data_IF_096142937335
#
_entry.id   IF_096142937335
#
_cell.length_a   1.000
_cell.length_b   1.000
_cell.length_c   1.000
_cell.angle_alpha   90.00
_cell.angle_beta   90.00
_cell.angle_gamma   90.00
#
_symmetry.space_group_name_H-M   'P 1'
#
loop_
_entity.id
_entity.type
_entity.pdbx_description
1 polymer ?
#
# COMPACT_ATOMS: atom_id res chain seq x y z
N UNK A 1 -28.62 -43.37 28.64
CA UNK A 1 -28.71 -43.76 27.13
C UNK A 1 -29.75 -43.43 26.26
N UNK A 2 -29.58 -41.98 25.10
CA UNK A 2 -28.62 -41.88 24.05
C UNK A 2 -28.42 -40.76 24.59
N UNK A 3 -27.12 -39.99 24.18
CA UNK A 3 -26.65 -39.14 23.21
C UNK A 3 -27.61 -37.99 21.95
N UNK A 4 -27.63 -37.37 21.52
CA UNK A 4 -27.97 -36.61 20.49
C UNK A 4 -27.73 -35.24 20.15
N UNK A 5 -26.09 -34.89 20.55
CA UNK A 5 -25.63 -33.69 20.12
C UNK A 5 -25.89 -33.54 18.46
N UNK A 6 -26.15 -32.07 17.81
CA UNK A 6 -26.04 -31.93 16.58
C UNK A 6 -23.94 -31.80 16.25
N UNK A 7 -23.34 -32.58 15.71
CA UNK A 7 -22.38 -32.48 15.55
C UNK A 7 -22.37 -31.47 14.15
N UNK A 8 -21.79 -29.97 14.04
CA UNK A 8 -21.65 -29.04 13.17
C UNK A 8 -19.95 -29.08 13.13
N UNK A 9 -19.34 -29.16 11.86
CA UNK A 9 -18.68 -29.54 11.12
C UNK A 9 -17.66 -28.33 11.51
N UNK A 10 -16.70 -27.84 11.81
CA UNK A 10 -15.69 -26.84 11.62
C UNK A 10 -15.30 -26.95 9.93
N UNK A 11 -15.22 -25.18 9.92
CA UNK A 11 -14.60 -24.27 8.90
C UNK A 11 -14.39 -22.79 9.18
N UNK A 12 -13.04 -22.83 9.93
CA UNK A 12 -12.65 -21.86 10.85
C UNK A 12 -11.93 -20.49 9.65
N UNK A 13 -12.56 -19.57 9.61
CA UNK A 13 -11.69 -18.43 8.63
C UNK A 13 -10.48 -18.50 8.40
N UNK A 14 -9.28 -18.21 7.84
CA UNK A 14 -8.16 -18.66 7.74
C UNK A 14 -7.53 -17.31 9.19
N UNK A 15 -6.51 -18.35 9.46
CA UNK A 15 -5.54 -17.15 10.12
C UNK A 15 -4.84 -16.23 9.48
N UNK A 16 -5.83 -14.56 9.94
CA UNK A 16 -4.88 -13.57 9.28
C UNK A 16 -4.63 -13.45 8.07
N UNK A 17 -5.69 -12.43 7.83
CA UNK A 17 -5.22 -12.26 6.24
C UNK A 17 -4.20 -11.61 5.75
N UNK A 18 -2.86 -12.25 5.82
CA UNK A 18 -2.07 -11.82 5.61
C UNK A 18 -1.85 -10.79 3.93
N UNK A 19 -1.49 -9.39 4.02
CA UNK A 19 -0.90 -8.68 2.92
C UNK A 19 0.21 -8.41 2.98
N UNK A 20 1.14 -8.42 1.58
CA UNK A 20 2.47 -8.27 0.91
C UNK A 20 2.54 -6.89 0.24
N UNK A 21 3.20 -5.98 1.37
CA UNK A 21 3.72 -4.66 0.68
C UNK A 21 5.32 -4.89 -0.15
N UNK A 22 5.50 -4.33 -1.47
CA UNK A 22 6.68 -4.17 -1.92
C UNK A 22 7.21 -2.87 -2.01
N UNK A 23 8.22 -2.46 -1.57
CA UNK A 23 8.52 -1.11 -1.92
C UNK A 23 9.45 -1.39 -3.28
N UNK A 24 9.33 -1.13 -4.27
CA UNK A 24 10.04 -1.23 -5.62
C UNK A 24 11.07 -0.43 -5.70
N UNK A 25 10.99 0.63 -5.68
CA UNK A 25 12.18 1.72 -5.73
C UNK A 25 11.57 2.78 -4.58
N UNK A 26 12.54 3.85 -4.21
CA UNK A 26 12.54 5.02 -3.66
C UNK A 26 12.76 6.24 -4.28
N UNK A 27 13.22 6.76 -5.81
CA UNK A 27 12.81 7.38 -6.42
C UNK A 27 11.70 7.76 -6.81
N UNK A 28 11.18 9.55 -6.44
CA UNK A 28 9.56 9.71 -6.82
C UNK A 28 9.61 10.70 -7.59
N UNK A 29 8.62 10.98 -8.38
CA UNK A 29 9.26 12.60 -9.11
C UNK A 29 8.12 13.64 -7.79
N UNK A 30 7.97 13.62 -7.07
CA UNK A 30 7.34 14.53 -5.45
C UNK A 30 8.35 14.00 -4.40
N UNK A 31 8.17 14.86 -3.74
CA UNK A 31 9.10 15.15 -2.33
C UNK A 31 8.06 15.42 -1.35
N UNK A 32 7.04 14.79 -0.73
CA UNK A 32 5.56 14.23 0.13
C UNK A 32 6.68 15.29 1.59
N UNK A 33 5.84 15.89 2.17
CA UNK A 33 6.95 16.52 3.61
C UNK A 33 6.30 15.25 4.54
N UNK A 34 5.55 14.38 4.18
CA UNK A 34 5.05 13.24 5.28
C UNK A 34 5.52 11.76 4.71
N UNK A 35 6.60 11.93 3.77
CA UNK A 35 6.94 10.78 3.16
C UNK A 35 7.23 9.91 4.07
N UNK A 36 6.61 8.52 4.65
CA UNK A 36 7.25 7.53 5.45
C UNK A 36 8.70 7.24 4.68
N UNK A 37 9.01 6.54 3.68
CA UNK A 37 9.79 6.04 2.87
C UNK A 37 10.86 7.17 2.20
N UNK A 38 11.08 8.49 2.66
CA UNK A 38 11.74 9.47 2.29
C UNK A 38 12.28 9.59 1.12
N UNK A 39 11.35 8.72 0.13
CA UNK A 39 11.10 9.14 -1.34
C UNK A 39 11.21 10.57 -1.72
N UNK A 40 11.99 10.65 -2.96
CA UNK A 40 12.50 12.21 -3.52
C UNK A 40 12.96 12.06 -4.96
N UNK A 41 13.16 12.88 -5.50
CA UNK A 41 14.07 13.04 -7.07
C UNK A 41 15.48 12.88 -6.73
N UNK A 42 15.84 13.24 -5.74
CA UNK A 42 16.77 13.20 -5.33
C UNK A 42 17.40 11.90 -4.57
N UNK A 43 16.33 11.19 -4.60
CA UNK A 43 16.80 9.57 -3.29
C UNK A 43 17.54 8.84 -4.54
N UNK A 44 18.72 8.22 -3.89
CA UNK A 44 19.24 6.86 -4.99
C UNK A 44 18.49 5.91 -5.64
N UNK A 45 18.83 6.20 -7.11
CA UNK A 45 18.20 4.74 -7.77
C UNK A 45 18.69 3.30 -6.73
N UNK A 46 17.36 2.76 -6.37
CA UNK A 46 17.16 1.55 -5.71
C UNK A 46 15.78 0.48 -6.10
N UNK A 47 16.29 -0.43 -6.83
CA UNK A 47 14.86 -1.32 -7.47
C UNK A 47 15.03 -2.65 -6.98
N UNK A 48 14.38 -2.89 -6.16
CA UNK A 48 13.52 -4.21 -5.91
C UNK A 48 14.25 -5.34 -7.41
N UNK A 49 14.17 -5.28 -8.22
CA UNK A 49 14.10 -6.01 -9.45
C UNK A 49 13.06 -6.95 -9.57
N UNK A 50 12.93 -7.45 -11.41
CA UNK A 50 11.73 -8.10 -11.18
C UNK A 50 11.80 -9.53 -10.74
N UNK A 51 13.28 -10.37 -10.68
CA UNK A 51 13.29 -11.35 -10.48
C UNK A 51 13.23 -11.44 -8.95
N UNK A 52 13.21 -10.56 -8.32
CA UNK A 52 13.27 -10.81 -6.42
C UNK A 52 11.26 -10.69 -6.33
N UNK A 53 11.03 -10.13 -7.42
CA UNK A 53 9.31 -9.68 -7.08
C UNK A 53 8.53 -11.05 -7.50
N UNK A 54 9.29 -11.64 -8.57
CA UNK A 54 8.88 -13.02 -9.09
C UNK A 54 8.68 -14.60 -7.74
N UNK A 55 10.19 -14.04 -6.79
CA UNK A 55 10.15 -14.94 -6.14
C UNK A 55 9.43 -14.66 -4.68
N UNK A 56 9.29 -13.16 -4.71
CA UNK A 56 8.25 -12.71 -3.00
C UNK A 56 6.97 -13.22 -3.51
N UNK A 57 6.53 -13.10 -4.93
CA UNK A 57 4.94 -13.24 -5.03
C UNK A 57 4.72 -14.91 -4.78
N UNK A 58 5.66 -15.47 -5.80
CA UNK A 58 5.37 -17.18 -5.13
C UNK A 58 5.62 -17.70 -3.57
N UNK A 59 6.48 -17.14 -3.07
CA UNK A 59 6.51 -17.62 -1.45
C UNK A 59 5.48 -16.81 -0.97
N UNK A 60 4.92 -15.34 -1.30
CA UNK A 60 3.74 -14.97 -0.51
C UNK A 60 2.36 -15.95 -1.06
N UNK A 61 2.03 -16.32 -2.27
CA UNK A 61 1.01 -17.00 -2.61
C UNK A 61 1.57 -18.27 -2.02
N UNK A 62 2.09 -19.36 -2.01
CA UNK A 62 2.82 -20.32 -1.20
C UNK A 62 2.22 -20.52 0.47
N UNK A 63 2.74 -19.01 0.90
CA UNK A 63 2.44 -18.70 2.76
C UNK A 63 1.02 -18.40 2.47
N UNK A 64 -0.11 -18.46 1.72
CA UNK A 64 -1.69 -17.90 1.67
C UNK A 64 -2.05 -16.54 1.80
N UNK A 65 -0.78 -15.96 1.46
CA UNK A 65 -0.92 -13.88 1.24
C UNK A 65 -2.26 -14.17 0.31
N UNK A 66 -3.15 -13.12 0.31
CA UNK A 66 -4.22 -12.63 -0.28
C UNK A 66 -4.17 -11.62 -1.33
N UNK A 67 -3.29 -10.43 -0.66
CA UNK A 67 -3.02 -9.53 -1.48
C UNK A 67 -1.58 -8.90 -1.73
N UNK A 68 -1.12 -8.39 -2.64
CA UNK A 68 0.06 -7.72 -3.26
C UNK A 68 0.08 -6.40 -3.46
N UNK A 69 0.74 -5.38 -2.41
CA UNK A 69 0.37 -4.28 -3.15
C UNK A 69 2.40 -3.55 -3.28
N UNK A 70 1.91 -3.14 -4.44
CA UNK A 70 3.17 -2.26 -5.13
C UNK A 70 3.57 -1.14 -4.59
N UNK A 71 4.11 -0.39 -4.40
CA UNK A 71 4.44 1.18 -3.38
C UNK A 71 5.88 1.43 -3.74
N UNK A 72 6.56 2.68 -3.05
CA UNK A 72 7.62 3.27 -2.75
C UNK A 72 7.88 3.68 -4.18
N UNK A 73 8.76 4.92 -3.95
CA UNK A 73 8.81 5.83 -4.86
C UNK A 73 7.73 6.77 -5.71
N UNK A 74 7.83 6.45 -6.80
CA UNK A 74 6.62 6.11 -7.62
C UNK A 74 7.28 4.67 -8.68
N UNK A 75 6.31 4.05 -8.94
CA UNK A 75 6.87 2.58 -9.24
C UNK A 75 6.93 2.90 -11.01
N UNK A 76 6.19 4.01 -11.29
CA UNK A 76 5.51 4.15 -12.76
C UNK A 76 6.98 4.64 -13.16
N UNK A 77 8.03 5.32 -12.67
CA UNK A 77 9.12 5.75 -13.07
C UNK A 77 10.09 4.52 -13.39
N UNK A 78 9.68 3.02 -12.70
CA UNK A 78 10.40 1.89 -13.32
C UNK A 78 10.30 1.81 -14.83
N UNK A 79 10.91 1.36 -15.04
CA UNK A 79 10.91 0.56 -16.64
C UNK A 79 10.50 -1.14 -17.03
N UNK A 80 10.57 -1.83 -15.55
CA UNK A 80 10.49 -3.33 -15.28
C UNK A 80 9.11 -3.32 -14.71
N UNK A 81 8.00 -2.06 -14.17
CA UNK A 81 6.90 -2.22 -13.66
C UNK A 81 5.70 -3.23 -13.86
N UNK A 82 5.57 -2.87 -14.98
CA UNK A 82 5.14 -3.23 -16.03
C UNK A 82 5.17 -4.98 -16.10
N UNK A 83 5.84 -5.63 -16.06
CA UNK A 83 6.79 -6.99 -16.06
C UNK A 83 6.36 -7.53 -14.42
N UNK A 84 6.48 -6.64 -13.44
CA UNK A 84 6.10 -6.88 -11.98
C UNK A 84 5.12 -6.78 -11.91
N UNK A 85 3.92 -6.15 -12.50
CA UNK A 85 2.68 -5.91 -12.08
C UNK A 85 1.84 -7.52 -12.89
N UNK A 86 2.00 -7.46 -13.88
CA UNK A 86 1.53 -8.65 -14.75
C UNK A 86 1.99 -10.13 -14.13
N UNK A 87 3.19 -10.24 -13.96
CA UNK A 87 3.80 -11.48 -13.04
C UNK A 87 2.81 -11.34 -11.65
N UNK A 88 2.20 -10.39 -11.12
CA UNK A 88 1.94 -10.77 -9.28
C UNK A 88 0.25 -10.81 -10.00
N UNK A 89 -0.29 -9.77 -10.81
CA UNK A 89 -1.77 -9.82 -11.11
C UNK A 89 -2.28 -11.44 -11.92
N UNK A 90 -1.94 -11.93 -12.42
CA UNK A 90 -1.42 -13.34 -13.06
C UNK A 90 -1.94 -14.56 -11.60
N UNK A 91 -1.10 -13.81 -10.91
CA UNK A 91 -1.12 -15.14 -9.42
C UNK A 91 -2.46 -14.64 -8.34
N UNK A 92 -2.00 -13.61 -7.72
CA UNK A 92 -2.79 -13.01 -6.68
C UNK A 92 -3.50 -11.66 -6.57
N UNK A 93 -4.42 -10.85 -6.22
CA UNK A 93 -5.20 -9.77 -6.09
C UNK A 93 -4.06 -8.68 -5.94
N UNK A 94 -3.48 -7.63 -6.74
CA UNK A 94 -2.20 -6.79 -6.78
C UNK A 94 -2.83 -5.46 -6.97
N UNK A 95 -2.43 -4.79 -6.01
CA UNK A 95 -2.83 -3.21 -6.22
C UNK A 95 -1.29 -2.60 -6.17
N UNK A 96 -1.36 -1.95 -7.33
CA UNK A 96 -0.34 -0.46 -7.68
C UNK A 96 -0.95 0.64 -6.72
N UNK A 97 0.14 1.58 -6.20
CA UNK A 97 0.33 3.03 -5.81
C UNK A 97 1.08 3.69 -6.26
N UNK A 98 0.39 5.01 -6.49
CA UNK A 98 0.62 6.07 -7.56
C UNK A 98 0.45 7.33 -7.16
N UNK A 99 0.92 8.30 -7.39
CA UNK A 99 1.28 9.55 -7.20
C UNK A 99 -0.09 10.28 -8.58
N UNK A 100 -0.41 9.12 -9.57
CA UNK A 100 -1.75 9.43 -10.80
C UNK A 100 -0.43 10.57 -11.91
N UNK A 101 0.30 11.32 -11.41
CA UNK A 101 0.73 12.03 -12.11
C UNK A 101 1.60 11.37 -13.65
N UNK A 102 1.85 10.23 -13.70
CA UNK A 102 2.77 9.68 -14.51
C UNK A 102 2.28 9.15 -15.54
N UNK A 103 1.13 8.51 -15.33
CA UNK A 103 0.05 7.51 -16.11
C UNK A 103 -0.57 8.24 -17.42
N UNK A 104 -0.25 8.61 -18.31
CA UNK A 104 -0.46 9.12 -19.74
C UNK A 104 0.25 8.58 -20.94
N UNK A 105 0.00 8.96 -22.14
CA UNK A 105 1.07 8.17 -23.48
C UNK A 105 1.24 6.78 -23.15
N UNK A 106 2.30 6.84 -23.57
CA UNK A 106 3.16 5.27 -23.74
C UNK A 106 3.22 4.43 -22.18
N UNK A 107 3.04 5.43 -21.09
CA UNK A 107 3.21 4.82 -19.77
C UNK A 107 1.32 4.09 -19.43
N UNK A 108 0.60 4.82 -20.27
CA UNK A 108 -0.58 4.49 -19.69
C UNK A 108 -1.07 3.37 -20.66
N UNK A 109 -0.56 3.47 -22.35
CA UNK A 109 -0.49 2.29 -22.68
C UNK A 109 0.19 1.18 -22.38
N UNK A 110 1.38 1.26 -21.74
CA UNK A 110 1.88 -0.07 -20.91
C UNK A 110 1.12 -0.81 -20.27
N UNK A 111 0.26 0.34 -19.32
CA UNK A 111 -0.40 -0.47 -18.14
C UNK A 111 -1.86 -0.97 -18.32
N UNK A 112 -2.36 -0.29 -19.63
CA UNK A 112 -3.58 -1.04 -20.41
C UNK A 112 -3.34 -2.24 -20.68
N UNK A 113 -2.24 -2.33 -21.49
CA UNK A 113 -2.10 -3.45 -22.18
C UNK A 113 -1.74 -4.75 -20.92
N UNK A 114 -1.27 -4.74 -19.70
CA UNK A 114 -1.14 -5.84 -18.99
C UNK A 114 -2.36 -5.57 -17.44
N UNK A 115 -3.48 -4.53 -18.10
CA UNK A 115 -4.64 -4.99 -16.85
C UNK A 115 -5.42 -5.92 -17.24
N UNK A 116 -5.91 -6.52 -15.78
CA UNK A 116 -6.62 -7.66 -15.45
C UNK A 116 -7.33 -7.15 -14.52
N UNK A 117 -8.08 -8.27 -14.19
CA UNK A 117 -9.27 -8.29 -12.88
C UNK A 117 -9.08 -8.30 -11.80
N UNK A 118 -7.41 -9.02 -11.53
CA UNK A 118 -6.69 -8.97 -10.52
C UNK A 118 -5.90 -7.62 -10.23
N UNK A 119 -5.76 -6.57 -10.86
CA UNK A 119 -4.94 -5.65 -11.15
C UNK A 119 -5.87 -4.11 -10.92
N UNK A 120 -5.33 -3.74 -9.52
CA UNK A 120 -6.28 -2.29 -9.02
C UNK A 120 -4.73 -1.34 -9.05
N UNK A 121 -5.56 0.17 -9.46
CA UNK A 121 -4.64 1.34 -9.19
C UNK A 121 -5.06 1.88 -8.38
N UNK A 122 -4.27 1.93 -7.38
CA UNK A 122 -4.33 3.38 -5.98
C UNK A 122 -3.69 4.65 -6.22
N UNK A 123 -4.78 5.44 -6.78
CA UNK A 123 -3.96 6.85 -6.40
C UNK A 123 -4.01 7.59 -5.32
N UNK A 124 -3.22 8.05 -4.92
CA UNK A 124 -2.76 9.05 -4.10
C UNK A 124 -3.41 10.16 -3.89
N UNK A 125 -4.71 10.48 -3.15
CA UNK A 125 -5.51 11.84 -3.31
C UNK A 125 -5.16 12.50 -1.84
N UNK A 126 -5.40 13.70 -1.64
CA UNK A 126 -5.25 13.80 0.17
C UNK A 126 -6.19 14.84 -0.12
N UNK A 127 -6.72 15.48 -1.10
CA UNK A 127 -7.82 16.37 -0.71
C UNK A 127 -8.36 16.70 -2.47
N UNK A 128 -9.90 17.05 -2.38
CA UNK A 128 -10.90 17.76 -3.02
C UNK A 128 -10.30 19.09 -3.89
N UNK A 129 -9.55 19.70 -3.20
CA UNK A 129 -8.86 20.89 -3.95
C UNK A 129 -7.41 21.36 -3.84
N UNK A 130 -6.63 21.85 -4.89
CA UNK A 130 -5.59 21.69 -4.77
C UNK A 130 -4.66 22.86 -3.25
N UNK A 131 -5.40 23.38 -2.83
CA UNK A 131 -4.55 24.22 -1.56
C UNK A 131 -4.69 22.64 -0.26
N UNK A 132 -5.73 21.51 -0.32
CA UNK A 132 -5.83 20.46 1.00
C UNK A 132 -4.64 19.44 0.39
N UNK A 133 -4.42 18.68 -1.07
CA UNK A 133 -3.59 17.94 -1.52
C UNK A 133 -2.80 18.73 -2.07
N UNK A 134 -2.01 19.73 -2.39
CA UNK A 134 -0.36 20.43 -2.53
C UNK A 134 0.09 20.82 -1.67
N UNK A 135 -0.26 20.51 -0.21
CA UNK A 135 0.40 21.43 0.59
C UNK A 135 1.13 20.53 1.38
N UNK A 136 1.21 19.26 0.89
CA UNK A 136 2.08 17.90 1.79
C UNK A 136 2.84 17.53 0.51
N UNK A 137 2.41 17.93 -0.91
CA UNK A 137 2.97 16.77 -2.02
C UNK A 137 3.09 17.84 -2.88
N UNK A 138 3.54 18.69 -2.64
CA UNK A 138 4.19 20.42 -3.65
C UNK A 138 3.18 20.93 -4.81
N UNK A 139 3.04 21.95 -5.41
CA UNK A 139 2.50 22.60 -5.98
C UNK A 139 2.07 22.22 -7.26
N UNK A 140 1.06 21.99 -7.81
CA UNK A 140 0.70 21.26 -9.17
C UNK A 140 0.06 20.41 -9.28
N UNK A 141 0.60 19.53 -8.11
CA UNK A 141 0.12 17.77 -7.63
C UNK A 141 -1.00 17.86 -7.93
N UNK A 142 -2.31 17.94 -7.49
CA UNK A 142 -3.52 17.62 -7.77
C UNK A 142 -4.23 18.23 -9.03
N UNK A 143 -3.96 19.05 -10.05
CA UNK A 143 -4.07 19.26 -11.31
C UNK A 143 -3.61 18.00 -12.14
N UNK A 144 -2.01 17.65 -11.60
CA UNK A 144 -2.19 16.55 -12.29
C UNK A 144 -2.40 15.18 -11.95
N UNK A 145 -2.72 14.92 -10.37
CA UNK A 145 -2.87 13.47 -10.13
C UNK A 145 -4.31 13.41 -10.47
N UNK A 146 -5.56 14.26 -10.56
CA UNK A 146 -6.96 14.72 -11.24
C UNK A 146 -6.82 13.97 -12.49
N UNK A 147 -6.13 14.77 -13.74
CA UNK A 147 -6.27 14.35 -15.15
C UNK A 147 -5.92 12.50 -15.04
N UNK A 148 -4.98 12.69 -14.27
CA UNK A 148 -4.14 10.76 -14.41
C UNK A 148 -5.41 10.01 -13.64
N UNK A 149 -6.65 10.36 -12.59
CA UNK A 149 -7.46 9.45 -12.69
C UNK A 149 -8.49 9.59 -13.77
N UNK A 150 -8.80 10.78 -14.12
CA UNK A 150 -9.78 10.75 -15.32
C UNK A 150 -9.06 9.94 -16.47
N UNK A 151 -7.91 10.22 -17.02
CA UNK A 151 -7.20 9.03 -18.35
C UNK A 151 -7.44 7.56 -18.05
N UNK A 152 -7.10 7.24 -16.33
CA UNK A 152 -7.49 5.32 -15.76
C UNK A 152 -8.97 4.93 -16.18
N UNK A 153 -9.55 6.36 -15.80
CA UNK A 153 -11.09 5.83 -16.00
C UNK A 153 -11.56 5.38 -17.21
N UNK A 154 -11.05 6.54 -18.52
CA UNK A 154 -11.16 6.82 -19.49
C UNK A 154 -10.75 5.51 -20.16
N UNK A 155 -9.82 4.43 -19.66
CA UNK A 155 -9.27 3.19 -19.79
C UNK A 155 -9.82 2.52 -18.95
N UNK A 156 -11.04 2.20 -18.86
CA UNK A 156 -11.43 1.25 -17.93
C UNK A 156 -11.10 0.94 -16.49
N UNK A 157 -10.52 1.81 -16.26
CA UNK A 157 -9.67 1.33 -14.75
C UNK A 157 -10.23 1.32 -13.83
N UNK A 158 -10.52 0.22 -12.57
CA UNK A 158 -11.19 0.63 -11.59
C UNK A 158 -10.20 1.19 -10.66
N UNK A 159 -10.51 2.52 -10.19
CA UNK A 159 -9.40 3.38 -9.77
C UNK A 159 -10.02 3.66 -8.00
N UNK A 160 -9.02 3.25 -7.41
CA UNK A 160 -9.16 3.58 -5.66
C UNK A 160 -8.17 4.69 -5.38
N UNK A 161 -8.57 5.42 -4.32
CA UNK A 161 -7.92 6.47 -3.66
C UNK A 161 -7.28 6.45 -2.09
N UNK A 162 -6.47 6.70 -2.03
CA UNK A 162 -5.62 6.80 -0.84
C UNK A 162 -4.90 7.72 -0.35
N UNK A 163 -5.70 8.55 0.90
CA UNK A 163 -5.84 9.59 1.17
C UNK A 163 -5.27 9.75 2.92
N UNK A 164 -3.67 10.17 2.74
CA UNK A 164 -3.37 10.43 3.85
C UNK A 164 -3.86 11.68 4.61
N UNK A 165 -4.72 11.56 5.89
CA UNK A 165 -5.51 12.72 6.47
C UNK A 165 -4.37 13.68 7.32
N UNK A 166 -4.24 14.72 7.10
CA UNK A 166 -3.75 16.02 7.26
C UNK A 166 -4.14 17.05 8.12
N UNK A 167 -2.98 17.90 8.99
CA UNK A 167 -3.76 19.62 9.39
C UNK A 167 -4.62 20.07 8.26
N UNK A 168 -4.49 19.92 6.67
CA UNK A 168 -4.75 20.98 5.58
C UNK A 168 -5.89 20.06 5.32
N UNK A 169 -6.44 19.31 5.71
CA UNK A 169 -7.40 18.43 5.18
C UNK A 169 -8.22 17.86 5.88
N UNK A 170 -8.19 17.70 7.49
CA UNK A 170 -9.11 17.09 8.03
C UNK A 170 -10.36 17.82 8.04
N UNK A 171 -10.56 19.06 8.48
CA UNK A 171 -11.80 19.30 8.18
C UNK A 171 -12.36 19.72 6.70
N UNK A 172 -11.73 19.00 5.51
CA UNK A 172 -12.82 18.93 4.48
C UNK A 172 -12.47 17.62 3.96
N UNK A 173 -12.31 16.51 4.34
CA UNK A 173 -12.61 14.98 4.61
C UNK A 173 -14.01 15.35 4.39
N UNK A 174 -14.92 15.29 4.72
CA UNK A 174 -16.28 15.13 4.04
C UNK A 174 -16.89 15.78 2.83
N UNK A 175 -15.18 17.25 2.37
CA UNK A 175 -15.67 17.56 1.25
C UNK A 175 -14.97 17.27 -0.39
N UNK A 176 -13.49 16.09 0.42
CA UNK A 176 -13.11 15.50 -0.36
C UNK A 176 -13.71 13.91 -0.79
N UNK A 177 -14.81 13.28 0.40
CA UNK A 177 -15.92 12.67 -0.07
C UNK A 177 -17.09 13.08 -1.16
N UNK A 178 -17.29 13.63 -1.15
CA UNK A 178 -18.38 13.84 -1.91
C UNK A 178 -17.26 14.55 -3.40
N UNK A 179 -16.49 15.09 -3.63
CA UNK A 179 -16.01 15.23 -4.65
C UNK A 179 -15.21 13.77 -5.71
N UNK A 180 -14.80 12.87 -4.71
CA UNK A 180 -14.54 11.30 -5.16
C UNK A 180 -15.57 10.80 -5.77
N UNK A 181 -16.63 11.24 -5.35
CA UNK A 181 -18.35 10.41 -5.64
C UNK A 181 -19.03 11.10 -6.95
N UNK A 182 -18.31 12.46 -7.60
CA UNK A 182 -18.45 13.07 -8.41
C UNK A 182 -17.41 12.72 -9.28
N UNK A 183 -16.75 12.23 -9.21
CA UNK A 183 -16.05 11.59 -9.91
C UNK A 183 -16.06 10.31 -10.28
N UNK A 184 -17.44 9.61 -9.76
CA UNK A 184 -17.92 8.37 -9.57
C UNK A 184 -16.73 7.32 -9.19
N UNK A 185 -16.10 7.44 -8.04
CA UNK A 185 -15.36 6.45 -7.02
C UNK A 185 -16.06 6.41 -6.15
N UNK A 186 -16.34 5.07 -5.61
CA UNK A 186 -17.21 4.26 -4.22
C UNK A 186 -16.74 4.78 -3.71
N UNK A 187 -17.80 4.78 -1.88
CA UNK A 187 -17.26 5.14 -0.59
C UNK A 187 -16.00 3.78 -0.59
N UNK A 188 -16.58 2.63 -0.84
CA UNK A 188 -15.39 1.33 -0.71
C UNK A 188 -14.07 1.48 -1.48
N UNK A 189 -13.92 2.29 -2.44
CA UNK A 189 -12.70 2.58 -3.03
C UNK A 189 -11.92 3.63 -2.34
N UNK A 190 -12.10 3.96 -1.66
CA UNK A 190 -11.35 5.33 -0.81
C UNK A 190 -10.74 4.65 0.54
N UNK A 191 -9.94 5.18 0.74
CA UNK A 191 -9.12 4.27 1.79
C UNK A 191 -8.32 5.69 2.60
N UNK A 192 -8.93 6.32 3.66
CA UNK A 192 -8.24 7.19 4.84
C UNK A 192 -7.29 6.68 5.95
N UNK A 193 -6.40 7.35 6.27
CA UNK A 193 -5.02 6.87 6.73
C UNK A 193 -4.64 7.81 7.52
N UNK A 194 -4.62 7.89 8.77
CA UNK A 194 -3.58 9.17 9.77
C UNK A 194 -2.25 9.01 9.07
N UNK A 195 -1.79 10.62 9.54
CA UNK A 195 -0.76 10.60 9.12
C UNK A 195 0.31 9.98 10.31
N UNK A 196 1.00 9.70 10.06
CA UNK A 196 2.19 8.80 10.55
C UNK A 196 3.19 9.84 11.12
N UNK A 197 3.81 9.98 12.38
CA UNK A 197 4.64 10.76 12.54
C UNK A 197 6.34 9.80 12.51
N UNK A 198 6.33 9.58 11.28
CA UNK A 198 7.18 8.55 10.46
C UNK A 198 7.97 9.42 9.34
N UNK A 199 9.37 9.16 8.65
CA UNK A 199 10.13 9.67 7.76
C UNK A 199 10.19 10.94 7.92
N UNK A 200 10.14 11.40 6.87
CA UNK A 200 9.96 12.91 6.90
C UNK A 200 9.03 13.58 7.87
N UNK A 201 8.06 13.26 8.43
CA UNK A 201 6.68 13.64 9.16
C UNK A 201 7.54 14.09 10.45
N UNK A 202 7.05 15.33 11.27
CA UNK A 202 7.25 15.41 12.30
C UNK A 202 6.23 15.44 13.50
N UNK A 203 5.06 15.31 12.44
CA UNK A 203 3.56 15.57 13.14
C UNK A 203 2.96 14.26 13.11
N UNK A 204 1.65 14.05 13.53
CA UNK A 204 1.05 12.53 13.41
C UNK A 204 1.21 11.63 14.22
N UNK A 205 0.61 10.17 14.08
CA UNK A 205 0.14 8.98 14.92
C UNK A 205 1.60 9.04 15.39
N UNK A 206 1.93 8.11 16.50
CA UNK A 206 3.34 7.75 17.14
C UNK A 206 2.70 5.81 16.91
N UNK A 207 3.42 5.04 15.55
CA UNK A 207 2.96 3.93 15.16
C UNK A 207 3.82 3.33 15.60
N UNK A 208 3.82 2.10 15.96
CA UNK A 208 5.02 1.00 16.32
C UNK A 208 4.46 -0.36 15.85
N UNK A 209 5.42 -1.61 16.04
CA UNK A 209 5.14 -2.88 16.19
C UNK A 209 3.93 -2.87 17.11
N UNK A 210 4.06 -2.50 18.32
CA UNK A 210 3.33 -2.36 19.76
C UNK A 210 1.76 -2.41 19.54
N UNK A 211 1.35 -0.50 18.20
CA UNK A 211 0.07 -0.77 18.05
C UNK A 211 -0.65 -0.88 16.82
N UNK A 212 0.21 -2.03 15.99
CA UNK A 212 0.00 -1.46 14.21
C UNK A 212 -0.50 -3.27 14.23
N UNK A 213 -1.37 -3.14 13.90
CA UNK A 213 -1.59 -4.54 13.12
C UNK A 213 -0.50 -5.09 12.05
N UNK A 214 0.44 -5.71 11.77
CA UNK A 214 1.09 -6.04 10.80
C UNK A 214 0.78 -6.61 9.50
N UNK A 215 1.36 -5.83 8.23
CA UNK A 215 1.32 -5.72 7.20
C UNK A 215 2.67 -5.46 6.26
N UNK A 216 3.02 -7.04 6.05
CA UNK A 216 4.08 -7.65 6.30
C UNK A 216 4.97 -6.90 4.93
N UNK A 217 5.79 -6.18 5.12
CA UNK A 217 6.65 -5.24 4.58
C UNK A 217 8.03 -4.86 3.97
N UNK A 218 8.24 -5.85 2.54
CA UNK A 218 9.68 -5.84 2.23
C UNK A 218 10.09 -4.64 1.11
N UNK A 219 11.61 -4.40 1.28
CA UNK A 219 12.39 -3.80 0.68
C UNK A 219 13.54 -4.23 0.49
N UNK A 220 14.55 -3.57 -0.19
CA UNK A 220 16.11 -4.13 -0.40
C UNK A 220 16.80 -4.17 0.69
N UNK A 221 16.69 -3.62 1.83
CA UNK A 221 16.93 -3.50 3.27
C UNK A 221 16.34 -5.08 4.04
N UNK A 222 15.36 -5.11 3.80
CA UNK A 222 14.93 -6.51 4.53
C UNK A 222 13.51 -6.99 4.32
N UNK A 223 12.82 -7.05 5.54
CA UNK A 223 11.25 -7.31 6.16
C UNK A 223 10.62 -6.21 7.01
N UNK A 224 9.98 -5.88 7.45
CA UNK A 224 9.50 -4.83 7.95
C UNK A 224 8.22 -5.18 8.68
N UNK A 225 7.51 -4.75 9.40
CA UNK A 225 6.34 -4.98 10.56
C UNK A 225 4.92 -4.50 9.16
N UNK A 226 5.39 -3.20 8.92
CA UNK A 226 4.03 -2.44 8.39
C UNK A 226 4.26 -1.29 7.31
N UNK A 227 3.78 -0.84 6.31
CA UNK A 227 4.03 -0.14 4.92
C UNK A 227 4.44 1.30 5.10
N UNK A 228 3.73 1.87 6.98
CA UNK A 228 4.08 3.38 7.34
C UNK A 228 5.32 3.47 7.57
N UNK A 229 6.23 2.66 8.01
CA UNK A 229 8.05 2.81 7.98
C UNK A 229 8.75 1.92 7.35
N UNK A 230 9.74 2.28 7.30
CA UNK A 230 11.24 1.18 6.73
C UNK A 230 12.02 1.81 7.74
N UNK A 231 11.88 2.38 8.96
CA UNK A 231 12.74 2.61 10.16
C UNK A 231 13.17 1.11 10.73
N UNK A 232 14.22 1.37 11.79
CA UNK A 232 14.80 -0.03 11.52
C UNK A 232 13.81 -0.66 13.22
N UNK A 233 13.26 0.43 13.67
CA UNK A 233 12.43 -0.26 14.62
C UNK A 233 11.21 -0.97 14.52
N UNK A 234 11.04 -1.01 13.46
CA UNK A 234 9.99 -1.87 12.70
C UNK A 234 10.36 -2.56 11.38
N UNK A 235 11.98 -2.94 11.86
CA UNK A 235 12.65 -4.04 10.60
C UNK A 235 12.25 -5.60 11.61
N UNK A 236 12.21 -6.62 11.15
CA UNK A 236 11.46 -8.15 11.27
C UNK A 236 13.17 -8.88 11.00
N UNK A 237 13.30 -8.73 9.79
CA UNK A 237 14.66 -9.11 9.17
C UNK A 237 15.32 -7.99 7.90
N UNK A 238 16.64 -8.48 8.64
CA UNK A 238 17.73 -7.97 7.53
C UNK A 238 17.57 -8.75 5.84
N UNK A 239 16.79 -10.22 5.89
CA UNK A 239 16.71 -10.72 4.49
C UNK A 239 15.54 -10.58 4.30
N UNK A 240 15.13 -10.05 3.02
CA UNK A 240 13.54 -10.05 2.35
C UNK A 240 13.34 -11.45 1.69
N UNK A 241 14.46 -12.36 1.56
CA UNK A 241 14.16 -13.89 0.87
C UNK A 241 15.14 -14.88 1.77
N UNK A 242 14.32 -16.06 2.03
CA UNK A 242 13.37 -16.33 2.19
C UNK A 242 12.50 -15.53 2.81
N UNK A 243 10.78 -15.50 2.87
CA UNK A 243 10.02 -14.87 3.40
C UNK A 243 9.23 -15.23 4.44
N UNK A 244 9.46 -16.81 4.26
CA UNK A 244 8.66 -17.87 5.93
C UNK A 244 9.21 -17.32 6.68
N UNK A 245 10.37 -17.46 7.26
CA UNK A 245 11.42 -16.97 8.94
C UNK A 245 10.48 -15.76 8.93
N UNK A 246 10.57 -15.15 8.50
CA UNK A 246 10.08 -13.48 8.98
C UNK A 246 8.39 -13.59 8.97
N UNK A 247 7.69 -14.18 8.43
CA UNK A 247 6.35 -14.21 8.82
C UNK A 247 5.99 -15.14 9.88
N UNK A 248 7.06 -16.50 10.06
CA UNK A 248 6.76 -16.76 11.68
C UNK A 248 7.10 -15.93 12.63
N UNK A 249 8.08 -15.40 12.41
CA UNK A 249 8.52 -13.92 13.83
C UNK A 249 7.64 -12.92 13.70
N UNK A 250 6.88 -12.53 12.67
CA UNK A 250 5.52 -11.32 12.70
C UNK A 250 4.50 -12.32 13.03
N UNK A 251 4.34 -13.61 12.82
CA UNK A 251 3.11 -14.22 14.27
C UNK A 251 3.07 -14.02 15.64
N UNK A 252 4.61 -14.61 15.59
CA UNK A 252 5.17 -15.05 17.03
C UNK A 252 5.02 -13.59 17.75
N UNK A 253 5.38 -12.59 17.28
CA UNK A 253 5.57 -11.79 18.18
C UNK A 253 4.38 -11.03 18.40
N UNK A 254 3.79 -11.13 17.23
CA UNK A 254 1.99 -10.64 17.10
C UNK A 254 1.29 -11.49 18.28
N UNK A 255 1.06 -12.61 18.55
CA UNK A 255 0.53 -13.64 19.25
C UNK A 255 1.23 -13.13 20.52
N UNK A 256 2.53 -12.73 21.06
CA UNK A 256 2.74 -11.93 21.98
C UNK A 256 2.03 -10.79 22.47
N UNK A 257 1.99 -9.82 21.73
CA UNK A 257 1.86 -8.56 21.58
C UNK A 257 -0.19 -8.68 22.02
N UNK A 258 -0.74 -9.90 21.29
CA UNK A 258 -2.05 -10.12 21.88
C UNK A 258 -2.40 -10.94 23.15
N UNK A 259 -1.42 -11.53 23.31
CA UNK A 259 -1.09 -11.87 24.91
C UNK A 259 -1.30 -11.03 26.07
N UNK A 260 -0.30 -10.21 25.78
CA UNK A 260 -0.48 -8.91 26.99
C UNK A 260 -1.43 -8.39 27.40
N UNK A 261 -2.56 -8.25 26.15
CA UNK A 261 -3.86 -7.37 26.51
C UNK A 261 -3.20 -5.70 26.45
N UNK A 262 -2.51 -5.48 26.18
CA UNK A 262 -2.30 -3.76 25.63
C UNK A 262 -3.00 -3.89 24.28
N UNK A 263 -3.14 -2.51 24.43
CA UNK A 263 -4.20 -1.34 23.52
C UNK A 263 -4.40 -1.89 21.93
N UNK A 264 -5.83 -1.88 21.94
CA UNK A 264 -6.03 -2.66 20.89
C UNK A 264 -4.95 -2.03 19.44
N UNK A 265 -4.50 -2.93 18.56
CA UNK A 265 -4.11 -3.09 17.36
C UNK A 265 -4.54 -2.02 16.41
N UNK A 266 -3.96 -0.99 15.68
CA UNK A 266 -4.54 -0.51 14.61
C UNK A 266 -4.54 -0.95 13.08
N UNK A 267 -5.79 -0.79 12.54
CA UNK A 267 -5.42 -1.47 11.29
C UNK A 267 -6.15 -0.13 9.92
N UNK A 268 -5.17 -0.11 9.34
CA UNK A 268 -6.00 1.33 8.02
C UNK A 268 -6.30 0.71 6.49
N UNK A 269 -6.29 -0.88 6.35
CA UNK A 269 -6.73 -1.44 5.05
C UNK A 269 -7.36 -2.41 5.34
#
# INVERSE_FOLDING_TARGET
MNDSSPKHQVCSPPAFQWKLWLYTNYDCNLRCSYCVAKSSPNAPRRALGLANVQRLVDEAVALGFSDVLFTGGEPFLLNDIYEMLAYSSARVKTTVLTNGMLLRGARLDKLAAIADDNLIVQVSLDGGRPEDHDAYRGAGAWKKTIEGICLLQERGFRVRLGTTETPANTAHLDSLCAFHRSLGIPDEDHFVRPLAKRGYSKEGLELGMHNLVPEITVNLDGVFWHPLSTDADMQVSKKFLPLAPAVERVQSQLDAILATGAVPLMTFT
#
